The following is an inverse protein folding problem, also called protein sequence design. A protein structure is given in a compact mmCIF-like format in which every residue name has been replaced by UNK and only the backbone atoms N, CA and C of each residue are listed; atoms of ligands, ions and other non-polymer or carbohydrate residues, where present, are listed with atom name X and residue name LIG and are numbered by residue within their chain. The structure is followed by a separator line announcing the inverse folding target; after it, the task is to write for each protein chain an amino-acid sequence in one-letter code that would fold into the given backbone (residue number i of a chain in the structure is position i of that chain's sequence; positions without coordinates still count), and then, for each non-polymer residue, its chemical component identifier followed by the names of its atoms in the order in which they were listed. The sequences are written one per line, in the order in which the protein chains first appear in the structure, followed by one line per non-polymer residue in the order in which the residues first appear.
data_IF_107553592355
#
_entry.id   IF_107553592355
#
_cell.length_a   1.000
_cell.length_b   1.000
_cell.length_c   1.000
_cell.angle_alpha   90.00
_cell.angle_beta   90.00
_cell.angle_gamma   90.00
#
_symmetry.space_group_name_H-M   'P 1'
#
loop_
_entity.id
_entity.type
_entity.pdbx_description
1 polymer ?
#
# COMPACT_ATOMS: atom_id res chain seq x y z
N UNK A 1 34.52 16.01 24.88
CA UNK A 1 33.32 14.57 23.95
C UNK A 1 32.51 14.29 24.33
N UNK A 2 30.86 14.08 23.95
CA UNK A 2 30.75 13.77 22.51
C UNK A 2 29.45 14.45 22.50
N UNK A 3 29.32 15.49 21.58
CA UNK A 3 28.07 15.92 20.79
C UNK A 3 28.03 16.25 19.29
N UNK A 4 29.63 16.13 18.38
CA UNK A 4 29.71 15.84 17.06
C UNK A 4 29.01 15.42 16.34
N UNK A 5 28.52 14.24 16.38
CA UNK A 5 27.82 13.58 15.16
C UNK A 5 26.08 12.97 15.87
N UNK A 6 25.31 13.87 14.98
CA UNK A 6 23.92 13.76 15.07
C UNK A 6 23.52 12.42 14.41
N UNK A 7 23.56 11.21 15.21
CA UNK A 7 23.44 9.72 15.04
C UNK A 7 22.22 9.42 14.96
N UNK A 8 21.17 8.87 13.77
CA UNK A 8 20.30 8.05 13.70
C UNK A 8 20.02 6.57 13.54
N UNK A 9 19.54 5.98 14.32
CA UNK A 9 19.47 4.19 14.13
C UNK A 9 18.35 4.12 14.11
N UNK A 10 18.23 3.03 13.07
CA UNK A 10 16.78 2.54 12.28
C UNK A 10 16.96 1.30 12.03
N UNK A 11 16.36 0.51 12.87
CA UNK A 11 16.24 -0.81 13.06
C UNK A 11 14.80 -1.51 12.71
N UNK A 12 14.79 -2.29 11.86
CA UNK A 12 13.67 -3.49 10.58
C UNK A 12 13.72 -4.88 11.42
N UNK A 13 12.70 -5.40 11.39
CA UNK A 13 12.48 -6.68 11.42
C UNK A 13 10.75 -6.99 10.73
N UNK A 14 10.64 -8.36 10.60
CA UNK A 14 9.20 -8.79 10.21
C UNK A 14 8.59 -9.27 11.15
N UNK A 15 9.06 -9.59 12.75
CA UNK A 15 8.16 -9.68 13.96
C UNK A 15 8.11 -8.64 14.79
N UNK A 16 6.76 -8.34 15.08
CA UNK A 16 6.71 -7.11 16.20
C UNK A 16 6.52 -7.77 17.41
N UNK A 17 6.39 -8.88 18.08
CA UNK A 17 6.18 -9.03 18.84
C UNK A 17 7.45 -9.21 19.60
N UNK A 18 8.88 -10.15 18.96
CA UNK A 18 9.92 -10.02 19.38
C UNK A 18 10.65 -8.37 19.71
N UNK A 19 10.65 -7.64 18.58
CA UNK A 19 11.10 -6.25 18.77
C UNK A 19 10.57 -5.79 19.67
N UNK A 20 9.16 -5.29 19.93
CA UNK A 20 8.40 -5.14 21.50
C UNK A 20 8.90 -5.33 22.40
N UNK A 21 8.99 -6.12 22.48
CA UNK A 21 9.40 -7.09 23.73
C UNK A 21 10.35 -6.83 24.81
N UNK A 22 11.89 -6.80 24.04
CA UNK A 22 13.01 -6.44 24.54
C UNK A 22 13.49 -5.54 24.49
N UNK A 23 12.47 -4.15 23.56
CA UNK A 23 13.56 -2.84 23.75
C UNK A 23 12.01 -2.21 24.46
N UNK A 24 11.29 -2.24 24.54
CA UNK A 24 10.21 -1.83 25.01
C UNK A 24 10.35 -1.34 26.78
N UNK A 25 11.09 -1.84 27.23
CA UNK A 25 11.51 -1.79 28.94
C UNK A 25 12.69 -0.79 29.56
N UNK A 26 13.98 -1.71 28.12
CA UNK A 26 15.18 -0.62 28.45
C UNK A 26 15.07 1.00 28.00
N UNK A 27 14.33 0.91 26.59
CA UNK A 27 14.46 2.02 25.66
C UNK A 27 13.09 2.54 25.80
N UNK A 28 12.47 2.75 26.65
CA UNK A 28 10.69 3.24 26.96
C UNK A 28 11.26 5.10 26.43
N UNK A 29 10.20 5.48 25.71
CA UNK A 29 10.42 6.64 25.39
C UNK A 29 11.35 7.23 24.44
N UNK A 30 12.29 6.77 24.13
CA UNK A 30 13.48 7.03 23.21
C UNK A 30 13.47 6.13 22.04
N UNK A 31 12.71 5.15 21.92
CA UNK A 31 12.30 4.40 20.58
C UNK A 31 10.87 4.82 19.70
N UNK A 32 11.26 4.76 18.76
CA UNK A 32 10.09 5.58 17.84
C UNK A 32 9.25 4.01 16.94
N UNK A 33 8.08 3.77 17.00
CA UNK A 33 8.06 2.42 16.87
C UNK A 33 7.36 3.01 14.98
N UNK A 34 7.65 2.28 13.93
CA UNK A 34 6.86 2.78 12.46
C UNK A 34 6.40 1.44 12.12
N UNK A 35 5.19 1.06 11.81
CA UNK A 35 4.49 -0.31 11.39
C UNK A 35 4.83 0.21 10.22
N UNK A 36 4.70 -1.03 8.98
CA UNK A 36 4.71 -0.83 7.82
C UNK A 36 4.15 -2.29 6.94
N UNK A 37 2.76 -1.81 6.52
CA UNK A 37 1.98 -2.64 6.39
C UNK A 37 2.04 -3.04 4.48
N UNK A 38 1.56 -4.31 4.37
CA UNK A 38 1.71 -4.62 3.23
C UNK A 38 0.68 -3.60 2.31
N UNK A 39 1.57 -3.43 0.88
CA UNK A 39 0.27 -2.60 -0.18
C UNK A 39 -0.84 -2.90 -0.48
N UNK A 40 -1.78 -2.09 -0.34
CA UNK A 40 -2.94 -2.79 -0.68
C UNK A 40 -2.96 -2.85 -2.27
N UNK A 41 -4.34 -3.61 -2.80
CA UNK A 41 -4.64 -3.89 -4.51
C UNK A 41 -4.55 -2.41 -5.69
N UNK A 42 -4.60 -1.02 -4.86
CA UNK A 42 -4.77 -0.07 -5.44
C UNK A 42 -3.41 0.09 -5.28
N UNK A 43 -2.68 0.33 -4.50
CA UNK A 43 -1.66 0.64 -4.35
C UNK A 43 -0.47 0.04 -5.45
N UNK A 44 -0.44 -1.28 -5.05
CA UNK A 44 -0.41 -2.38 -6.07
C UNK A 44 -0.03 -1.92 -7.52
N UNK A 45 -1.12 -1.88 -7.55
CA UNK A 45 -1.29 -1.72 -9.14
C UNK A 45 -1.02 0.27 -9.28
N UNK A 46 -1.01 0.85 -8.60
CA UNK A 46 -0.26 2.10 -9.35
C UNK A 46 1.27 1.67 -9.37
N UNK A 47 1.94 0.82 -8.33
CA UNK A 47 3.01 0.99 -8.70
C UNK A 47 3.51 -0.65 -9.40
N UNK A 48 2.81 -1.09 -10.22
CA UNK A 48 2.61 -2.35 -11.44
C UNK A 48 2.50 -1.38 -12.39
N UNK A 49 1.84 -0.67 -12.77
CA UNK A 49 1.40 -0.38 -13.65
C UNK A 49 0.83 1.30 -13.78
N UNK A 50 2.04 2.16 -14.50
CA UNK A 50 2.09 3.64 -14.60
C UNK A 50 0.57 3.81 -15.76
N UNK A 51 -0.05 2.88 -16.34
CA UNK A 51 -0.91 3.36 -17.23
C UNK A 51 -2.55 3.01 -16.97
N UNK A 52 -2.47 2.54 -15.76
CA UNK A 52 -3.50 2.42 -15.42
C UNK A 52 -3.81 3.13 -14.32
N UNK A 53 -4.39 4.95 -14.58
CA UNK A 53 -4.76 5.68 -13.70
C UNK A 53 -5.98 5.40 -12.91
N UNK A 54 -6.39 4.35 -11.81
CA UNK A 54 -6.99 4.12 -11.08
C UNK A 54 -7.82 5.15 -10.60
N UNK A 55 -7.00 5.96 -10.12
CA UNK A 55 -7.65 6.62 -9.14
C UNK A 55 -8.69 7.72 -9.97
N UNK A 56 -7.90 8.65 -10.77
CA UNK A 56 -9.11 9.44 -11.58
C UNK A 56 -10.27 8.84 -12.30
N UNK A 57 -10.17 7.66 -12.19
CA UNK A 57 -11.56 6.87 -13.06
C UNK A 57 -12.31 6.72 -11.94
N UNK A 58 -11.88 6.08 -10.40
CA UNK A 58 -12.76 5.75 -9.52
C UNK A 58 -13.88 6.97 -8.50
N UNK A 59 -12.79 8.26 -8.53
CA UNK A 59 -12.91 9.36 -8.05
C UNK A 59 -14.41 9.75 -8.93
N UNK A 60 -13.99 9.72 -10.13
CA UNK A 60 -15.60 10.86 -11.25
C UNK A 60 -16.48 9.53 -11.06
N UNK A 61 -15.91 8.62 -11.17
CA UNK A 61 -17.23 7.37 -11.00
C UNK A 61 -18.28 7.23 -9.89
N UNK A 62 -17.74 8.11 -8.93
CA UNK A 62 -18.52 8.36 -7.52
C UNK A 62 -19.10 9.48 -7.82
N UNK A 63 -18.80 10.27 -8.38
CA UNK A 63 -18.76 11.56 -8.30
C UNK A 63 -19.96 11.79 -9.56
N UNK A 64 -20.39 10.86 -10.49
CA UNK A 64 -21.11 10.80 -11.74
C UNK A 64 -22.75 11.18 -11.37
N UNK A 65 -23.03 12.26 -11.84
CA UNK A 65 -24.29 12.82 -11.97
C UNK A 65 -25.54 12.09 -12.20
N UNK A 66 -25.08 11.61 -13.79
CA UNK A 66 -25.77 11.57 -14.81
C UNK A 66 -25.48 9.70 -15.44
N UNK A 67 -26.60 9.21 -15.79
CA UNK A 67 -26.62 7.93 -16.25
C UNK A 67 -25.50 7.36 -17.48
N UNK A 68 -25.29 8.48 -18.04
CA UNK A 68 -24.51 8.36 -19.54
C UNK A 68 -23.07 8.73 -18.77
N UNK A 69 -22.68 9.35 -17.88
CA UNK A 69 -21.52 9.71 -16.86
C UNK A 69 -21.05 7.83 -16.63
N UNK A 70 -21.86 7.43 -16.03
CA UNK A 70 -21.72 5.88 -15.61
C UNK A 70 -21.60 5.20 -16.78
N UNK A 71 -22.43 5.50 -17.55
CA UNK A 71 -21.76 4.54 -19.32
C UNK A 71 -20.55 4.35 -19.62
N UNK A 72 -20.22 5.73 -20.00
CA UNK A 72 -18.75 6.34 -20.41
C UNK A 72 -17.97 4.96 -19.64
N UNK A 73 -17.75 5.94 -18.43
CA UNK A 73 -17.01 4.77 -17.06
C UNK A 73 -17.14 3.29 -17.38
N UNK A 74 -18.20 2.84 -17.41
CA UNK A 74 -18.56 1.38 -17.51
C UNK A 74 -17.65 0.93 -19.05
N UNK A 75 -17.99 1.44 -20.50
CA UNK A 75 -17.34 1.13 -21.32
C UNK A 75 -15.76 1.71 -21.25
N UNK A 76 -15.25 2.47 -20.76
CA UNK A 76 -13.75 2.83 -20.63
C UNK A 76 -13.14 1.68 -19.63
N UNK A 77 -14.24 0.74 -18.78
CA UNK A 77 -13.31 0.35 -18.13
C UNK A 77 -13.19 -1.38 -18.67
N UNK A 78 -14.45 -1.89 -19.22
CA UNK A 78 -14.58 -3.21 -19.90
C UNK A 78 -13.30 -3.44 -20.15
N UNK A 79 -12.66 -2.87 -21.30
CA UNK A 79 -11.16 -3.40 -22.05
C UNK A 79 -10.40 -3.56 -21.53
N UNK A 80 -10.20 -3.19 -20.13
CA UNK A 80 -9.21 -3.28 -19.03
C UNK A 80 -9.79 -4.47 -18.14
N UNK A 81 -10.61 -5.02 -18.09
CA UNK A 81 -11.30 -5.84 -17.15
C UNK A 81 -10.33 -7.05 -17.15
N UNK A 82 -9.82 -7.46 -18.22
CA UNK A 82 -8.60 -8.46 -18.10
C UNK A 82 -7.46 -8.16 -17.12
N UNK A 83 -6.92 -6.96 -18.02
CA UNK A 83 -5.54 -6.62 -17.00
C UNK A 83 -5.80 -6.28 -15.35
N UNK A 84 -7.13 -6.01 -15.19
CA UNK A 84 -7.48 -5.61 -13.80
C UNK A 84 -7.38 -7.51 -13.01
N UNK A 85 -7.89 -8.37 -13.78
CA UNK A 85 -7.92 -9.80 -12.94
C UNK A 85 -6.44 -10.06 -13.16
N UNK A 86 -5.75 -9.96 -14.02
CA UNK A 86 -3.91 -10.60 -13.75
C UNK A 86 -3.54 -9.69 -12.63
N UNK A 87 -3.59 -8.88 -12.53
CA UNK A 87 -2.63 -7.85 -11.71
C UNK A 87 -3.44 -8.05 -10.40
N UNK A 88 -4.74 -8.62 -10.22
CA UNK A 88 -5.28 -8.86 -9.20
C UNK A 88 -4.72 -10.80 -8.63
N UNK A 89 -4.82 -11.56 -9.89
CA UNK A 89 -3.83 -13.12 -9.70
C UNK A 89 -2.16 -12.61 -8.92
N UNK A 90 -1.73 -11.79 -10.31
CA UNK A 90 -0.35 -11.12 -9.51
C UNK A 90 -0.35 -10.70 -7.82
N UNK A 91 -1.21 -10.18 -7.73
CA UNK A 91 -1.02 -9.36 -6.10
C UNK A 91 -1.38 -10.73 -5.16
N UNK A 92 -2.18 -11.72 -5.48
CA UNK A 92 -2.55 -12.36 -4.76
C UNK A 92 -1.52 -13.36 -4.39
N UNK A 93 -0.47 -13.54 -5.39
CA UNK A 93 0.60 -14.61 -5.54
C UNK A 93 1.44 -13.97 -4.53
N UNK A 94 1.85 -12.43 -4.59
CA UNK A 94 2.84 -12.14 -3.97
C UNK A 94 2.74 -11.79 -2.68
N UNK A 95 1.43 -10.92 -2.13
CA UNK A 95 0.79 -11.60 -0.87
C UNK A 95 0.77 -12.69 -0.99
N UNK A 96 1.81 -13.25 0.24
CA UNK A 96 1.74 -14.84 0.50
C UNK A 96 1.00 -14.68 1.80
N UNK A 97 -0.66 -15.07 1.47
CA UNK A 97 -1.72 -14.98 2.01
C UNK A 97 -0.71 -16.07 3.00
N UNK A 98 -0.67 -15.13 4.26
CA UNK A 98 0.12 -16.26 5.82
C UNK A 98 -1.70 -17.11 5.70
N UNK A 99 -1.14 -18.23 5.67
CA UNK A 99 -1.63 -19.67 5.95
C UNK A 99 -1.99 -19.05 8.02
#
# INVERSE_FOLDING_TARGET
MDAKFKSKFIVSGSSKTLLYKNASESLAERIRFINIFPLTFREFVKFSDSGLNTDINFISAIFAKSIDEIKKFYYNLIPKKEKIIYLFGEYLKIRGFPE
#
